data_IF_966352849592
#
_entry.id   IF_966352849592
#
_cell.length_a   1.000
_cell.length_b   1.000
_cell.length_c   1.000
_cell.angle_alpha   90.00
_cell.angle_beta   90.00
_cell.angle_gamma   90.00
#
_symmetry.space_group_name_H-M   'P 1'
#
loop_
_entity.id
_entity.type
_entity.pdbx_description
1 polymer ?
#
# COMPACT_ATOMS: atom_id res chain seq x y z
N UNK A 1 -17.36 -4.73 -4.08
CA UNK A 1 -18.31 -3.63 -3.43
C UNK A 1 -18.01 -2.69 -4.10
N UNK A 2 -18.99 -1.24 -4.39
CA UNK A 2 -19.07 -0.15 -5.14
C UNK A 2 -18.74 0.95 -4.72
N UNK A 3 -17.63 1.75 -4.50
CA UNK A 3 -17.14 2.47 -3.78
C UNK A 3 -18.27 3.96 -4.11
N UNK A 4 -18.42 4.33 -2.55
CA UNK A 4 -19.54 5.60 -2.24
C UNK A 4 -18.72 6.82 -3.62
N UNK A 5 -20.30 7.35 -4.06
CA UNK A 5 -19.77 8.29 -4.97
C UNK A 5 -19.12 9.44 -4.27
N UNK A 6 -19.81 10.10 -2.81
CA UNK A 6 -18.39 11.19 -2.55
C UNK A 6 -17.31 11.10 -2.53
N UNK A 7 -16.60 9.48 -2.38
CA UNK A 7 -15.26 9.41 -2.38
C UNK A 7 -14.81 9.30 -3.72
N UNK A 8 -15.76 8.90 -4.47
CA UNK A 8 -15.57 8.76 -6.30
C UNK A 8 -14.69 10.35 -6.50
N UNK A 9 -15.67 11.58 -6.16
CA UNK A 9 -15.62 12.49 -6.44
C UNK A 9 -14.51 13.44 -5.59
N UNK A 10 -14.01 12.40 -4.90
CA UNK A 10 -12.73 13.59 -4.09
C UNK A 10 -11.28 13.84 -5.40
N UNK A 11 -10.85 15.01 -5.40
CA UNK A 11 -9.92 14.72 -6.47
C UNK A 11 -8.75 14.97 -5.66
N UNK A 12 -8.53 15.32 -3.98
CA UNK A 12 -7.26 15.72 -3.73
C UNK A 12 -6.84 14.34 -2.31
N UNK A 13 -5.80 14.08 -2.25
CA UNK A 13 -5.26 13.26 -0.83
C UNK A 13 -5.94 13.58 0.48
N UNK A 14 -5.84 15.05 0.56
CA UNK A 14 -6.18 15.64 2.03
C UNK A 14 -7.51 15.85 1.90
N UNK A 15 -8.52 15.64 0.75
CA UNK A 15 -10.59 15.66 0.79
C UNK A 15 -10.55 14.15 1.58
N UNK A 16 -9.56 13.62 0.96
CA UNK A 16 -9.72 12.21 1.48
C UNK A 16 -9.37 11.50 2.76
N UNK A 17 -8.03 12.04 3.56
CA UNK A 17 -8.28 12.41 4.48
C UNK A 17 -9.22 12.97 5.99
N UNK A 18 -9.55 13.63 5.09
CA UNK A 18 -10.31 14.46 6.42
C UNK A 18 -12.14 13.95 6.26
N UNK A 19 -12.40 13.13 5.14
CA UNK A 19 -13.22 12.43 4.47
C UNK A 19 -12.94 10.82 5.24
N UNK A 20 -11.82 10.57 5.49
CA UNK A 20 -11.65 9.09 6.12
C UNK A 20 -11.99 9.97 7.82
N UNK A 21 -11.29 10.88 8.39
CA UNK A 21 -11.71 11.47 9.71
C UNK A 21 -12.94 11.53 10.04
N UNK A 22 -13.96 11.85 9.12
CA UNK A 22 -15.26 12.37 9.84
C UNK A 22 -15.74 10.35 9.21
N UNK A 23 -16.08 9.71 8.17
CA UNK A 23 -16.17 8.53 8.59
C UNK A 23 -15.51 7.56 9.58
N UNK A 24 -14.48 7.40 10.14
CA UNK A 24 -14.36 7.16 11.31
C UNK A 24 -14.86 8.00 12.53
N UNK A 25 -15.29 9.07 12.74
CA UNK A 25 -16.02 9.78 13.96
C UNK A 25 -17.76 8.90 14.16
N UNK A 26 -17.90 8.70 12.74
CA UNK A 26 -19.46 8.16 12.24
C UNK A 26 -19.11 6.94 12.42
N UNK A 27 -18.47 5.69 12.84
CA UNK A 27 -18.06 4.52 12.95
C UNK A 27 -18.40 3.85 11.64
N UNK A 28 -18.23 4.87 10.35
CA UNK A 28 -17.85 3.75 9.12
C UNK A 28 -17.30 3.82 8.54
N UNK A 29 -16.25 2.67 9.24
CA UNK A 29 -15.19 1.45 8.45
C UNK A 29 -14.76 1.05 7.17
N UNK A 30 -16.19 1.12 6.81
CA UNK A 30 -15.91 1.26 5.58
C UNK A 30 -16.13 2.11 4.45
N UNK A 31 -15.90 3.36 4.69
CA UNK A 31 -16.00 4.36 4.14
C UNK A 31 -14.99 4.69 4.23
N UNK A 32 -14.17 4.65 5.58
CA UNK A 32 -12.91 4.80 6.12
C UNK A 32 -11.79 4.22 5.24
N UNK A 33 -11.81 3.17 5.04
CA UNK A 33 -11.07 2.41 3.69
C UNK A 33 -11.04 2.68 2.14
N UNK A 34 -12.35 3.00 1.84
CA UNK A 34 -12.77 3.59 0.87
C UNK A 34 -11.84 5.05 0.69
N UNK A 35 -12.02 5.35 1.54
CA UNK A 35 -11.09 6.88 1.17
C UNK A 35 -9.61 6.96 1.75
N UNK A 36 -9.46 6.11 2.28
CA UNK A 36 -8.04 5.91 2.31
C UNK A 36 -7.10 5.29 1.05
N UNK A 37 -8.32 3.98 0.67
CA UNK A 37 -7.89 3.78 -1.04
C UNK A 37 -7.59 4.61 -2.44
N UNK A 38 -8.62 6.01 -1.88
CA UNK A 38 -8.79 6.67 -3.05
C UNK A 38 -7.20 7.90 -2.72
N UNK A 39 -7.09 8.31 -1.64
CA UNK A 39 -5.80 8.68 -1.13
C UNK A 39 -4.79 8.35 -1.82
N UNK A 40 -4.45 6.77 -1.73
CA UNK A 40 -3.43 6.03 -2.21
C UNK A 40 -3.97 6.12 -3.57
N UNK A 41 -4.82 6.02 -4.46
CA UNK A 41 -4.87 6.54 -5.43
C UNK A 41 -3.92 7.75 -6.43
N UNK A 42 -5.03 8.30 -5.65
CA UNK A 42 -5.12 10.25 -6.50
C UNK A 42 -3.42 10.20 -6.07
N UNK A 43 -2.60 9.82 -4.94
CA UNK A 43 -1.06 10.06 -4.61
C UNK A 43 -0.57 9.29 -6.10
N UNK A 44 -0.64 8.20 -6.01
CA UNK A 44 -0.04 7.36 -6.71
C UNK A 44 -0.28 7.86 -8.64
N UNK A 45 -1.15 8.53 -8.73
CA UNK A 45 -1.75 9.31 -10.49
C UNK A 45 -0.46 10.27 -10.08
N UNK A 46 -0.06 10.81 -9.27
CA UNK A 46 0.15 12.23 -9.08
C UNK A 46 2.13 12.02 -9.10
N UNK A 47 2.29 10.89 -8.96
CA UNK A 47 3.70 10.41 -8.80
C UNK A 47 4.11 10.02 -10.18
N UNK A 48 2.93 9.82 -11.11
CA UNK A 48 3.37 9.26 -12.39
C UNK A 48 3.79 8.13 -13.01
N UNK A 49 3.69 7.50 -12.58
CA UNK A 49 4.37 5.64 -13.20
C UNK A 49 3.98 5.74 -14.54
N UNK A 50 4.57 4.96 -15.07
CA UNK A 50 3.88 4.74 -16.71
C UNK A 50 3.43 3.51 -16.86
N UNK A 51 4.44 2.18 -16.32
CA UNK A 51 3.43 0.87 -16.40
C UNK A 51 2.60 0.83 -15.06
N UNK A 52 1.80 -0.54 -15.44
CA UNK A 52 1.07 -1.30 -14.51
C UNK A 52 1.49 -1.04 -13.50
N UNK A 53 2.33 -2.21 -13.55
CA UNK A 53 3.23 -2.74 -12.27
C UNK A 53 3.58 -1.82 -11.28
N UNK A 54 3.94 -0.67 -12.30
CA UNK A 54 4.97 0.32 -11.30
C UNK A 54 3.88 1.41 -10.53
N UNK A 55 2.41 1.72 -11.48
CA UNK A 55 1.65 2.31 -10.36
C UNK A 55 1.01 1.34 -9.49
N UNK A 56 1.09 0.03 -9.50
CA UNK A 56 0.69 -0.57 -8.45
C UNK A 56 1.51 -0.88 -7.03
N UNK A 57 2.77 -0.70 -7.35
CA UNK A 57 4.16 -1.13 -6.45
C UNK A 57 4.17 0.74 -5.98
N UNK A 58 4.06 1.85 -6.55
CA UNK A 58 3.93 3.21 -6.05
C UNK A 58 2.20 3.08 -5.48
N UNK A 59 1.39 2.47 -5.38
CA UNK A 59 0.20 2.45 -4.81
C UNK A 59 0.55 1.56 -3.35
N UNK A 60 1.15 0.65 -3.05
CA UNK A 60 1.59 -0.35 -2.54
C UNK A 60 2.77 0.62 -0.89
N UNK A 61 4.10 1.61 -1.49
CA UNK A 61 4.41 2.06 -1.00
C UNK A 61 3.58 3.09 -0.19
N UNK A 62 2.80 4.03 -0.77
CA UNK A 62 1.85 4.77 0.36
C UNK A 62 0.62 3.86 1.13
N UNK A 63 0.41 2.68 0.70
CA UNK A 63 -0.37 2.02 1.60
C UNK A 63 0.64 1.72 2.90
N UNK A 64 1.61 1.64 2.63
CA UNK A 64 2.90 1.23 3.37
C UNK A 64 3.32 2.26 4.47
N UNK A 65 2.93 3.99 3.82
CA UNK A 65 3.22 4.80 4.58
C UNK A 65 1.99 5.13 5.53
N UNK A 66 0.44 4.33 5.25
CA UNK A 66 -1.01 4.64 5.65
C UNK A 66 -0.35 4.08 6.99
N UNK A 67 -0.07 2.66 7.13
CA UNK A 67 0.75 2.04 7.56
C UNK A 67 1.62 2.31 9.01
N UNK A 68 2.62 3.14 8.84
CA UNK A 68 3.65 3.83 9.49
C UNK A 68 2.65 4.70 9.84
N UNK A 69 1.99 5.52 9.19
CA UNK A 69 0.99 6.69 9.84
C UNK A 69 0.10 6.72 10.74
N UNK A 70 -0.32 5.08 10.74
CA UNK A 70 -1.19 4.72 11.86
C UNK A 70 -0.21 4.44 13.08
N UNK A 71 0.51 3.64 13.09
CA UNK A 71 1.26 3.42 14.21
C UNK A 71 1.77 4.58 14.93
N UNK A 72 2.84 5.65 14.18
CA UNK A 72 3.33 6.29 14.81
C UNK A 72 2.39 7.48 15.15
N UNK A 73 0.94 7.46 14.89
CA UNK A 73 0.38 8.83 15.29
C UNK A 73 0.26 10.03 14.44
N UNK A 74 0.94 9.62 13.57
CA UNK A 74 1.72 11.40 12.47
C UNK A 74 2.01 10.77 10.94
N UNK A 75 1.88 11.48 10.17
CA UNK A 75 2.12 11.60 8.37
C UNK A 75 3.78 11.21 8.58
N UNK A 76 3.69 9.98 8.03
CA UNK A 76 5.23 8.93 8.32
C UNK A 76 5.61 8.77 6.93
N UNK A 77 6.62 9.06 6.63
CA UNK A 77 7.29 8.57 4.77
C UNK A 77 8.04 7.29 5.01
N UNK A 78 8.23 6.48 4.05
CA UNK A 78 8.88 5.37 4.04
C UNK A 78 10.47 5.50 3.76
N UNK A 79 11.11 6.37 4.37
CA UNK A 79 11.79 6.62 3.99
C UNK A 79 13.00 5.45 3.93
N UNK A 80 13.04 4.74 4.09
CA UNK A 80 14.50 3.54 3.56
C UNK A 80 13.60 3.24 2.34
N UNK A 81 12.38 3.18 1.23
CA UNK A 81 12.09 3.04 0.40
C UNK A 81 12.00 4.29 -0.55
N UNK A 82 11.63 5.16 -0.45
CA UNK A 82 11.62 6.66 -1.29
C UNK A 82 13.01 6.65 -1.88
N UNK A 83 14.24 6.61 -0.97
CA UNK A 83 15.58 6.90 -2.07
C UNK A 83 15.93 5.52 -2.29
N UNK A 84 15.34 4.27 -2.19
CA UNK A 84 15.90 3.20 -2.82
C UNK A 84 14.67 3.32 -4.41
N UNK A 85 13.83 3.81 -4.79
CA UNK A 85 13.17 4.11 -5.81
C UNK A 85 13.87 4.91 -6.65
N UNK A 86 14.13 6.30 -5.89
CA UNK A 86 15.20 7.13 -6.57
C UNK A 86 16.42 6.49 -7.30
N UNK A 87 17.40 5.42 -6.44
CA UNK A 87 18.49 4.92 -6.98
C UNK A 87 18.33 3.81 -8.09
N UNK A 88 17.38 2.99 -7.85
CA UNK A 88 17.57 2.14 -8.29
C UNK A 88 16.41 1.62 -8.99
N UNK A 89 14.94 2.54 -9.34
CA UNK A 89 13.56 2.41 -10.33
C UNK A 89 12.79 1.92 -8.92
N UNK A 90 11.05 1.99 -9.52
CA UNK A 90 10.40 1.44 -8.55
C UNK A 90 10.17 0.50 -8.61
N UNK A 91 10.60 -0.76 -9.31
CA UNK A 91 10.23 -2.78 -9.20
C UNK A 91 11.11 -3.15 -8.39
N UNK A 92 12.45 -2.40 -8.65
CA UNK A 92 13.79 -2.71 -8.26
C UNK A 92 13.61 -2.68 -6.09
N UNK A 93 13.05 -1.31 -6.17
CA UNK A 93 12.96 -0.84 -4.40
C UNK A 93 11.79 -1.83 -4.38
N UNK A 94 10.88 -1.83 -4.83
CA UNK A 94 10.07 -3.19 -3.86
C UNK A 94 10.72 -4.38 -4.03
N UNK A 95 11.39 -5.05 -4.89
CA UNK A 95 11.79 -6.29 -4.85
C UNK A 95 12.62 -6.05 -3.33
N UNK A 96 13.44 -4.84 -3.02
CA UNK A 96 14.48 -5.01 -1.91
C UNK A 96 13.64 -5.11 -0.32
N UNK A 97 12.30 -4.19 -0.58
CA UNK A 97 11.61 -4.14 0.51
C UNK A 97 11.51 -5.16 1.14
N UNK A 98 10.59 -5.94 0.11
CA UNK A 98 10.31 -7.96 0.66
C UNK A 98 11.26 -8.37 1.06
N UNK A 99 12.66 -8.55 1.02
CA UNK A 99 13.64 -8.82 1.22
C UNK A 99 13.86 -8.27 2.46
N UNK A 100 13.90 -7.50 3.50
CA UNK A 100 13.92 -7.08 4.64
C UNK A 100 12.97 -8.50 5.62
N UNK A 101 13.94 -8.92 6.23
CA UNK A 101 13.51 -9.19 7.33
C UNK A 101 12.44 -8.51 8.65
N UNK A 102 12.74 -7.31 8.36
CA UNK A 102 11.80 -6.53 9.50
C UNK A 102 10.43 -6.16 9.18
N UNK A 103 9.85 -6.31 7.88
CA UNK A 103 8.72 -6.05 7.69
C UNK A 103 7.40 -6.60 7.73
N UNK A 104 7.91 -8.17 7.95
CA UNK A 104 6.81 -9.46 8.98
C UNK A 104 5.38 -8.38 9.43
N UNK A 105 5.58 -7.33 10.08
CA UNK A 105 4.82 -6.47 10.67
C UNK A 105 3.82 -5.30 10.13
N UNK A 106 4.29 -5.21 8.49
CA UNK A 106 3.63 -4.20 7.55
C UNK A 106 2.57 -5.02 7.26
N UNK A 107 2.40 -6.22 7.01
CA UNK A 107 1.22 -7.03 6.32
C UNK A 107 0.37 -7.04 7.45
N UNK A 108 0.47 -7.10 8.57
CA UNK A 108 -0.85 -7.39 9.49
C UNK A 108 -1.51 -6.24 9.81
N UNK A 109 -0.61 -4.77 9.75
CA UNK A 109 -1.17 -3.83 9.97
C UNK A 109 -1.81 -3.14 8.30
N UNK A 110 -1.81 -3.60 7.45
CA UNK A 110 -2.01 -3.18 6.07
C UNK A 110 -3.57 -3.92 6.30
N UNK A 111 -3.35 -5.63 6.43
CA UNK A 111 -4.72 -6.29 6.85
C UNK A 111 -6.06 -5.80 7.82
N UNK A 112 -5.08 -5.11 8.70
CA UNK A 112 -6.05 -4.44 10.07
C UNK A 112 -6.76 -3.35 9.40
N UNK A 113 -6.16 -2.81 8.20
CA UNK A 113 -6.90 -1.33 7.27
C UNK A 113 -7.36 -2.14 6.78
N UNK A 114 -7.52 -3.15 5.80
CA UNK A 114 -7.94 -3.63 5.04
C UNK A 114 -7.35 -3.16 3.43
N UNK A 115 -6.10 -3.22 3.33
CA UNK A 115 -5.08 -2.56 2.47
C UNK A 115 -4.25 -3.92 2.12
N UNK A 116 -4.66 -5.17 2.76
CA UNK A 116 -3.86 -6.31 2.41
C UNK A 116 -3.24 -6.62 0.52
N UNK A 117 -4.09 -6.08 -0.36
CA UNK A 117 -3.96 -5.99 -2.14
C UNK A 117 -3.03 -5.06 -1.94
N UNK A 118 -2.30 -4.01 -1.30
CA UNK A 118 -1.50 -3.13 -1.48
C UNK A 118 -0.32 -3.60 -0.71
N UNK A 119 -0.16 -5.14 -0.40
CA UNK A 119 1.36 -5.52 0.08
C UNK A 119 1.85 -5.83 -0.81
N UNK A 120 3.86 -5.43 -0.52
CA UNK A 120 4.62 -5.59 -1.88
C UNK A 120 4.57 -6.56 -2.18
N UNK A 121 4.40 -7.48 -0.95
CA UNK A 121 4.39 -9.29 -1.51
C UNK A 121 2.95 -9.57 -2.55
N UNK A 122 2.07 -8.79 -2.70
CA UNK A 122 0.66 -8.70 -3.11
C UNK A 122 0.83 -8.27 -4.63
N UNK A 123 1.91 -7.35 -4.67
CA UNK A 123 2.30 -6.43 -6.49
C UNK A 123 3.08 -7.91 -7.09
N UNK A 124 4.18 -8.23 -6.33
CA UNK A 124 5.20 -9.38 -6.99
C UNK A 124 4.40 -10.73 -7.23
N UNK A 125 3.43 -10.84 -6.71
CA UNK A 125 2.78 -12.15 -6.76
C UNK A 125 1.54 -11.59 -8.36
N UNK A 126 1.36 -10.71 -8.79
CA UNK A 126 0.72 -10.51 -9.67
C UNK A 126 1.35 -10.08 -10.68
N UNK A 127 2.88 -9.54 -10.58
CA UNK A 127 3.90 -9.63 -11.95
C UNK A 127 4.84 -10.05 -11.65
N UNK A 128 4.66 -11.51 -10.95
CA UNK A 128 6.32 -12.30 -10.66
C UNK A 128 7.19 -12.08 -12.33
N UNK A 129 6.69 -11.89 -13.31
CA UNK A 129 7.74 -12.46 -14.00
C UNK A 129 8.50 -10.81 -13.96
N UNK A 130 8.19 -9.89 -13.55
CA UNK A 130 9.18 -8.48 -13.44
C UNK A 130 9.95 -8.53 -11.97
N UNK A 131 9.89 -9.47 -11.03
CA UNK A 131 10.99 -9.61 -10.44
C UNK A 131 11.57 -10.97 -10.57
N UNK A 132 12.99 -11.15 -9.65
CA UNK A 132 13.44 -12.65 -9.20
C UNK A 132 12.67 -13.24 -8.56
N UNK A 133 13.03 -14.73 -8.86
CA UNK A 133 12.75 -15.59 -8.76
C UNK A 133 12.64 -15.93 -6.93
N UNK A 134 13.89 -15.58 -6.80
CA UNK A 134 13.76 -15.72 -4.86
C UNK A 134 12.16 -14.73 -3.96
N UNK A 135 12.40 -13.38 -4.76
CA UNK A 135 10.99 -12.54 -4.33
C UNK A 135 10.65 -13.26 -4.27
N UNK A 136 9.91 -13.48 -5.33
CA UNK A 136 8.39 -14.68 -5.59
C UNK A 136 8.04 -15.22 -5.06
N UNK A 137 9.25 -16.37 -4.42
CA UNK A 137 9.29 -17.34 -3.28
C UNK A 137 9.15 -16.34 -1.78
N UNK A 138 9.84 -15.94 -1.55
CA UNK A 138 10.08 -14.66 -0.24
C UNK A 138 7.68 -14.35 -0.33
N UNK A 139 7.93 -13.70 -1.27
CA UNK A 139 6.55 -13.23 -1.33
C UNK A 139 5.12 -14.34 -1.39
N UNK A 140 5.65 -15.31 -1.61
CA UNK A 140 4.27 -16.68 -1.76
C UNK A 140 4.37 -17.36 -0.26
N UNK A 141 5.77 -18.24 0.46
CA UNK A 141 5.81 -18.10 1.72
C UNK A 141 5.07 -16.79 2.44
N UNK A 142 5.47 -15.62 2.48
CA UNK A 142 4.59 -14.74 3.33
C UNK A 142 3.50 -14.75 3.28
N UNK A 143 2.73 -14.90 1.93
CA UNK A 143 0.95 -14.48 1.75
C UNK A 143 1.15 -15.83 2.02
N UNK A 144 1.41 -17.18 2.66
CA UNK A 144 1.07 -17.76 2.67
C UNK A 144 0.81 -18.60 3.94
N UNK A 145 1.59 -18.31 4.91
CA UNK A 145 2.36 -18.16 6.52
C UNK A 145 0.96 -16.81 7.39
N UNK A 146 0.50 -16.32 6.69
CA UNK A 146 -0.35 -15.20 6.86
C UNK A 146 -2.07 -15.68 6.78
N UNK A 147 -1.75 -16.46 5.58
CA UNK A 147 -3.62 -16.92 5.44
C UNK A 147 -3.79 -18.40 5.93
N UNK A 148 -2.87 -18.77 7.13
CA UNK A 148 -2.45 -19.89 7.93
C UNK A 148 -2.91 -19.30 9.36
N UNK A 149 -2.60 -18.01 9.43
CA UNK A 149 -2.49 -17.05 10.87
C UNK A 149 -3.52 -17.12 11.26
N UNK A 150 -4.49 -16.61 9.95
CA UNK A 150 -5.64 -15.81 9.97
C UNK A 150 -7.16 -16.72 10.62
#
# INVERSE_FOLDING_TARGET
MVTDERIKNLDTPKKCEIFAKNALNAGREDLVKQAKERAIHLKAENYGAETSAEKEAIKAVYAYEEVLSAKNGKKTRASRTWPMIQKYGIINAVERAVDRKSETKGYTALLEMGLEAYAFEAVILRYPELFSDSAVEISQRRMSEWKENV
#
